data_IF_954006805283
#
_entry.id   IF_954006805283
#
_cell.length_a   1.000
_cell.length_b   1.000
_cell.length_c   1.000
_cell.angle_alpha   90.00
_cell.angle_beta   90.00
_cell.angle_gamma   90.00
#
_symmetry.space_group_name_H-M   'P 1'
#
loop_
_entity.id
_entity.type
_entity.pdbx_description
1 polymer ?
#
# COMPACT_ATOMS: atom_id res chain seq x y z
N UNK A 1 3.60 -15.50 -54.99
CA UNK A 1 4.69 -14.60 -54.19
C UNK A 1 3.15 -14.47 -53.14
N UNK A 2 3.08 -14.83 -51.93
CA UNK A 2 2.13 -14.38 -50.31
C UNK A 2 2.47 -13.72 -49.44
N UNK A 3 2.80 -12.69 -49.51
CA UNK A 3 3.43 -11.90 -48.56
C UNK A 3 3.01 -12.11 -46.81
N UNK A 4 3.19 -12.97 -45.96
CA UNK A 4 2.94 -13.27 -45.20
C UNK A 4 3.09 -12.15 -43.87
N UNK A 5 2.30 -11.15 -44.06
CA UNK A 5 2.70 -10.29 -42.97
C UNK A 5 2.46 -10.47 -41.38
N UNK A 6 3.58 -10.46 -40.94
CA UNK A 6 3.54 -10.84 -40.08
C UNK A 6 3.24 -9.24 -38.92
N UNK A 7 2.05 -9.44 -39.03
CA UNK A 7 1.43 -8.14 -37.87
C UNK A 7 2.28 -8.42 -36.15
N UNK A 8 3.41 -8.11 -35.82
CA UNK A 8 4.03 -8.42 -34.33
C UNK A 8 3.09 -7.35 -33.34
N UNK A 9 2.24 -7.20 -32.99
CA UNK A 9 1.46 -6.74 -31.95
C UNK A 9 2.12 -6.28 -30.83
N UNK A 10 2.65 -5.03 -30.55
CA UNK A 10 3.31 -4.77 -29.56
C UNK A 10 1.70 -4.11 -29.23
N UNK A 11 2.13 -4.74 -27.40
CA UNK A 11 0.75 -4.22 -26.50
C UNK A 11 1.81 -3.75 -25.99
N UNK A 12 1.21 -2.14 -26.23
CA UNK A 12 1.80 -1.82 -24.52
C UNK A 12 1.55 -2.10 -23.33
N UNK A 13 2.04 -2.83 -22.77
CA UNK A 13 1.88 -3.20 -21.53
C UNK A 13 1.34 -1.78 -20.71
N UNK A 14 0.15 -1.41 -20.91
CA UNK A 14 -0.24 -0.19 -20.10
C UNK A 14 -0.12 -0.46 -18.19
N UNK A 15 0.46 -0.56 -17.33
CA UNK A 15 1.05 -0.24 -16.42
C UNK A 15 -0.11 0.41 -15.84
N UNK A 16 -0.82 0.02 -15.06
CA UNK A 16 -2.35 0.58 -14.29
C UNK A 16 -1.32 0.67 -13.07
N UNK A 17 -0.51 2.05 -12.88
CA UNK A 17 -0.15 2.30 -11.09
C UNK A 17 -1.49 2.75 -10.97
N UNK A 18 -2.21 1.63 -10.16
CA UNK A 18 -3.07 1.87 -8.96
C UNK A 18 -2.40 3.17 -8.74
N UNK A 19 -2.90 4.19 -8.35
CA UNK A 19 -2.83 5.04 -7.76
C UNK A 19 -4.01 5.64 -5.93
N UNK A 20 -4.27 4.13 -5.86
CA UNK A 20 -5.37 4.99 -5.18
C UNK A 20 -5.73 3.01 -4.14
N UNK A 21 -5.32 3.19 -2.84
CA UNK A 21 -6.01 2.17 -2.24
C UNK A 21 -7.36 1.33 -2.49
N UNK A 22 -7.02 0.35 -3.15
CA UNK A 22 -7.84 -0.44 -3.56
C UNK A 22 -8.99 -1.11 -2.51
N UNK A 23 -9.79 -1.39 -2.72
CA UNK A 23 -11.20 -2.36 -1.70
C UNK A 23 -10.53 -3.51 -1.10
N UNK A 24 -9.15 -3.90 -2.09
CA UNK A 24 -9.17 -5.17 -1.47
C UNK A 24 -8.11 -5.03 -0.58
N UNK A 25 -7.99 -3.92 -0.14
CA UNK A 25 -6.82 -3.36 0.81
C UNK A 25 -5.73 -3.76 0.27
N UNK A 26 -5.19 -2.97 -0.85
CA UNK A 26 -4.01 -3.71 -1.52
C UNK A 26 -3.45 -1.62 -2.00
N UNK A 27 -2.07 -1.67 -2.48
CA UNK A 27 -1.84 -0.65 -2.94
C UNK A 27 -0.46 -1.11 -3.89
N UNK A 28 0.02 -0.72 -4.96
CA UNK A 28 0.84 -1.69 -5.57
C UNK A 28 1.44 -2.83 -5.57
N UNK A 29 -0.29 -3.44 -5.23
CA UNK A 29 0.22 -5.29 -5.06
C UNK A 29 0.92 -5.31 -3.85
N UNK A 30 0.54 -4.59 -2.86
CA UNK A 30 1.19 -5.06 -1.52
C UNK A 30 0.09 -4.72 -0.64
N UNK A 31 -0.24 -5.47 0.20
CA UNK A 31 -1.63 -5.64 1.33
C UNK A 31 -0.78 -4.76 2.61
N UNK A 32 -1.83 -3.96 2.92
CA UNK A 32 -2.05 -2.68 3.49
C UNK A 32 -2.17 -3.05 4.89
N UNK A 33 -1.39 -4.19 5.61
CA UNK A 33 -1.74 -5.29 7.07
C UNK A 33 -1.15 -6.09 7.49
N UNK A 34 -0.85 -6.39 8.31
CA UNK A 34 0.60 -7.20 8.47
C UNK A 34 1.64 -6.82 9.32
N UNK A 35 3.00 -7.21 9.18
CA UNK A 35 3.62 -7.03 10.36
C UNK A 35 4.96 -5.42 9.81
N UNK A 36 4.36 -4.26 10.38
CA UNK A 36 5.25 -3.13 9.69
C UNK A 36 6.59 -2.85 10.46
N UNK A 37 7.64 -2.38 9.64
CA UNK A 37 8.25 -1.88 10.07
C UNK A 37 8.58 -0.46 9.78
N UNK A 38 8.72 0.05 10.53
CA UNK A 38 8.90 2.10 10.31
C UNK A 38 10.75 1.91 10.08
N UNK A 39 10.81 2.55 8.91
CA UNK A 39 11.50 2.57 9.23
C UNK A 39 12.40 4.18 8.10
N UNK A 40 13.57 5.08 8.04
CA UNK A 40 13.97 6.67 7.74
C UNK A 40 14.48 6.40 6.49
N UNK A 41 14.52 5.31 5.53
CA UNK A 41 15.21 4.97 4.43
C UNK A 41 14.83 4.05 3.53
N UNK A 42 14.77 3.65 2.46
CA UNK A 42 14.78 2.15 1.29
C UNK A 42 13.81 1.71 2.33
N UNK A 43 11.84 2.29 2.50
CA UNK A 43 10.91 2.24 2.80
C UNK A 43 9.97 1.25 1.39
N UNK A 44 9.48 0.52 1.59
CA UNK A 44 8.71 -0.36 0.56
C UNK A 44 7.45 0.39 0.35
N UNK A 45 6.94 1.25 0.98
CA UNK A 45 5.57 2.60 0.70
C UNK A 45 5.94 3.50 1.68
N UNK A 46 6.12 4.52 1.08
CA UNK A 46 6.01 5.85 1.72
C UNK A 46 4.51 6.65 1.81
N UNK A 47 4.30 6.87 3.08
CA UNK A 47 2.79 7.31 3.63
C UNK A 47 2.97 8.86 4.25
N UNK A 48 1.96 9.54 3.84
CA UNK A 48 1.64 10.80 4.93
C UNK A 48 0.62 10.72 6.05
N UNK A 49 0.71 11.23 7.22
CA UNK A 49 -0.55 11.06 8.47
C UNK A 49 -1.06 11.95 8.06
N UNK A 50 -2.23 11.87 8.18
CA UNK A 50 -3.40 13.00 8.46
C UNK A 50 -4.59 12.68 9.13
N UNK A 51 -5.20 13.55 9.40
CA UNK A 51 -6.35 13.45 10.90
C UNK A 51 -7.64 13.68 10.25
N UNK A 52 -8.42 13.62 8.38
CA UNK A 52 -9.47 13.53 8.40
C UNK A 52 -9.02 13.29 7.09
N UNK A 53 -10.09 12.36 6.47
CA UNK A 53 -10.41 11.79 5.10
C UNK A 53 -9.11 11.04 5.35
N UNK A 54 -8.40 9.99 5.61
CA UNK A 54 -7.55 8.92 4.81
C UNK A 54 -7.58 7.96 4.03
N UNK A 55 -6.77 7.55 3.04
CA UNK A 55 -6.91 6.37 2.11
C UNK A 55 -7.10 5.08 2.71
N UNK A 56 -6.15 5.28 4.36
CA UNK A 56 -6.16 3.91 4.89
C UNK A 56 -6.44 4.11 6.54
N UNK A 57 -7.30 3.35 7.43
CA UNK A 57 -7.33 3.65 8.65
C UNK A 57 -6.20 2.84 9.15
N UNK A 58 -5.08 3.18 9.98
CA UNK A 58 -4.82 2.25 10.83
C UNK A 58 -4.68 1.72 12.13
N UNK A 59 -4.93 0.27 12.79
CA UNK A 59 -5.08 0.19 13.64
C UNK A 59 -3.76 -0.46 14.39
N UNK A 60 -2.81 -0.21 15.43
CA UNK A 60 -1.88 -0.87 15.90
C UNK A 60 -2.52 -2.16 16.58
N UNK A 61 -2.19 -2.96 16.42
CA UNK A 61 -2.40 -3.93 17.07
C UNK A 61 -1.40 -5.30 17.59
N UNK A 62 -1.44 -5.75 18.58
CA UNK A 62 -0.28 -6.75 19.30
C UNK A 62 0.02 -8.40 19.05
N UNK A 63 -1.55 -8.70 18.22
CA UNK A 63 -1.54 -10.08 17.79
C UNK A 63 -1.60 -9.99 16.20
N UNK A 64 -1.17 -11.51 15.73
CA UNK A 64 -1.30 -11.16 14.30
C UNK A 64 -2.44 -10.86 13.48
N UNK A 65 -2.11 -9.59 12.64
CA UNK A 65 -3.06 -8.91 11.73
C UNK A 65 -3.97 -9.60 10.85
N UNK A 66 -4.89 -9.66 10.62
CA UNK A 66 -5.94 -10.31 9.48
C UNK A 66 -6.98 -9.94 8.98
N UNK A 67 -6.98 -8.14 9.42
CA UNK A 67 -7.89 -7.41 8.64
C UNK A 67 -6.90 -5.77 7.85
N UNK A 68 -7.66 -5.33 7.01
CA UNK A 68 -7.28 -4.44 6.52
C UNK A 68 -6.98 -2.91 7.31
N UNK A 69 -5.77 -2.41 7.45
CA UNK A 69 -4.74 -1.56 8.21
C UNK A 69 -4.74 -2.14 9.82
N UNK A 70 -4.78 -3.41 9.98
CA UNK A 70 -4.34 -3.84 11.36
C UNK A 70 -2.48 -4.08 10.92
N UNK A 71 -1.67 -3.33 11.64
CA UNK A 71 -0.22 -3.35 11.62
C UNK A 71 -0.15 -3.49 12.89
N UNK A 72 1.06 -4.94 12.95
CA UNK A 72 1.78 -5.44 13.98
C UNK A 72 3.26 -4.70 13.52
N UNK A 73 3.49 -3.87 14.92
CA UNK A 73 4.54 -2.97 14.89
C UNK A 73 5.71 -4.01 15.18
N UNK A 74 7.02 -4.10 14.28
CA UNK A 74 8.20 -4.86 14.63
C UNK A 74 9.58 -4.21 14.39
N UNK A 75 10.31 -4.98 14.61
CA UNK A 75 11.79 -4.95 13.91
C UNK A 75 12.64 -5.28 13.53
N UNK A 76 12.06 -6.31 13.24
CA UNK A 76 12.63 -7.82 12.09
C UNK A 76 11.85 -8.29 11.28
N UNK A 77 11.86 -8.80 10.65
CA UNK A 77 11.11 -10.00 9.24
C UNK A 77 9.79 -8.72 9.24
N UNK A 78 9.81 -8.00 8.82
CA UNK A 78 8.38 -7.04 8.39
C UNK A 78 7.99 -7.97 7.14
N UNK A 79 6.61 -7.68 7.17
CA UNK A 79 6.14 -7.76 5.79
C UNK A 79 5.85 -6.50 5.04
N UNK A 80 6.00 -5.68 5.58
CA UNK A 80 6.61 -3.90 4.95
C UNK A 80 7.09 -3.55 5.85
N UNK A 81 7.81 -2.52 4.92
CA UNK A 81 8.56 -1.29 5.65
C UNK A 81 7.98 -0.04 4.78
N UNK A 82 7.42 0.82 5.98
CA UNK A 82 6.97 1.95 5.93
C UNK A 82 7.28 3.29 6.50
N UNK A 83 8.34 4.45 5.72
CA UNK A 83 8.37 5.67 5.67
C UNK A 83 7.15 6.53 5.97
N UNK A 84 6.61 7.18 7.15
CA UNK A 84 6.43 8.58 7.15
C UNK A 84 6.87 9.32 7.45
N UNK A 85 6.08 10.44 5.87
CA UNK A 85 6.80 11.66 5.48
C UNK A 85 5.82 12.74 5.73
N UNK A 86 6.00 13.96 6.42
CA UNK A 86 4.93 15.16 6.69
C UNK A 86 4.79 15.03 4.96
N UNK A 87 5.48 15.67 4.17
CA UNK A 87 5.86 16.13 2.91
C UNK A 87 5.27 14.98 1.81
N UNK A 88 5.36 14.14 1.55
CA UNK A 88 5.41 13.14 0.70
C UNK A 88 5.05 11.63 0.68
N UNK A 89 3.90 11.36 0.22
CA UNK A 89 3.18 10.02 0.50
C UNK A 89 2.43 9.65 -0.77
N UNK A 90 2.91 8.31 -0.57
CA UNK A 90 2.10 7.57 -1.93
C UNK A 90 0.60 7.44 -1.92
N UNK A 91 0.07 7.41 -0.52
CA UNK A 91 -1.40 7.77 -0.02
C UNK A 91 -0.99 8.18 1.36
N UNK A 92 -2.40 8.37 1.84
CA UNK A 92 -2.74 9.21 2.99
C UNK A 92 -2.69 8.14 4.49
N UNK A 93 -2.38 8.32 5.56
CA UNK A 93 -3.05 7.21 6.15
C UNK A 93 -3.63 8.11 8.02
N UNK A 94 -4.63 7.10 8.77
CA UNK A 94 -4.89 7.85 9.74
C UNK A 94 -4.62 6.98 10.82
N UNK A 95 -4.04 7.25 12.01
CA UNK A 95 -3.92 6.11 13.22
C UNK A 95 -5.11 6.10 13.79
N UNK A 96 -5.99 5.21 14.31
CA UNK A 96 -7.22 5.26 14.86
C UNK A 96 -6.96 3.84 15.90
N UNK A 97 -8.00 3.88 16.92
CA UNK A 97 -8.36 3.17 17.81
C UNK A 97 -9.37 1.64 17.75
N UNK A 98 -9.87 1.77 16.78
CA UNK A 98 -10.67 1.64 16.13
C UNK A 98 -11.46 1.42 15.08
N UNK A 99 -11.92 0.42 14.13
CA UNK A 99 -12.55 0.29 12.45
C UNK A 99 -11.47 0.45 12.14
N UNK A 100 -10.21 -0.06 11.69
CA UNK A 100 -9.19 -0.09 10.17
C UNK A 100 -9.33 -0.64 9.46
N UNK A 101 -9.42 0.30 8.15
CA UNK A 101 -9.82 -0.65 6.77
C UNK A 101 -9.61 0.80 5.93
N UNK A 102 -10.35 0.22 4.78
CA UNK A 102 -9.87 1.34 3.54
C UNK A 102 -10.63 2.94 3.96
N UNK A 103 -10.23 4.53 3.91
CA UNK A 103 -11.09 5.34 4.17
C UNK A 103 -12.07 5.54 3.64
N UNK A 104 -13.02 6.40 3.90
CA UNK A 104 -14.38 6.55 4.01
C UNK A 104 -14.61 7.11 2.78
#
# INVERSE_FOLDING_TARGET
MKRFILILLLIPVLLFSESSVSNDCMFQGKKLYGRIMLVSSNPDLRVRSVNTIPDLRVQAVTTVPNRCGEWQMVTSNPDLRIQIDPSFGEFTIQFVESFPGVGP
#
